data_IF_073160963952
#
_entry.id   IF_073160963952
#
_cell.length_a   1.000
_cell.length_b   1.000
_cell.length_c   1.000
_cell.angle_alpha   90.00
_cell.angle_beta   90.00
_cell.angle_gamma   90.00
#
_symmetry.space_group_name_H-M   'P 1'
#
loop_
_entity.id
_entity.type
_entity.pdbx_description
1 polymer ?
#
# COMPACT_ATOMS: atom_id res chain seq x y z
N UNK A 1 -27.86 24.72 2.21
CA UNK A 1 -27.68 23.28 2.01
C UNK A 1 -26.40 22.79 1.73
N UNK A 2 -25.78 23.06 2.97
CA UNK A 2 -23.94 22.26 2.83
C UNK A 2 -24.28 21.28 1.82
N UNK A 3 -23.39 20.53 0.88
CA UNK A 3 -23.16 19.91 0.56
C UNK A 3 -22.16 18.81 1.47
N UNK A 4 -21.84 18.55 2.19
CA UNK A 4 -20.14 17.45 3.05
C UNK A 4 -19.54 16.90 1.87
N UNK A 5 -18.55 17.62 1.70
CA UNK A 5 -17.74 16.97 1.27
C UNK A 5 -17.10 15.76 2.48
N UNK A 6 -17.98 14.47 1.74
CA UNK A 6 -17.02 13.61 2.84
C UNK A 6 -15.65 12.92 2.32
N UNK A 7 -14.47 14.16 3.30
CA UNK A 7 -13.13 13.76 3.69
C UNK A 7 -13.29 12.08 3.49
N UNK A 8 -12.61 11.16 3.00
CA UNK A 8 -12.49 9.47 3.58
C UNK A 8 -11.30 10.03 3.85
N UNK A 9 -10.85 9.73 4.87
CA UNK A 9 -10.24 10.05 5.75
C UNK A 9 -9.08 8.51 5.43
N UNK A 10 -8.27 7.89 5.16
CA UNK A 10 -7.76 6.78 5.01
C UNK A 10 -6.56 6.99 6.25
N UNK A 11 -7.45 6.14 7.27
CA UNK A 11 -5.91 6.45 8.20
C UNK A 11 -4.89 5.20 7.21
N UNK A 12 -3.87 5.77 7.24
CA UNK A 12 -2.42 4.87 6.50
C UNK A 12 -1.94 4.07 7.92
N UNK A 13 -1.51 2.93 7.83
CA UNK A 13 -0.86 2.22 8.15
C UNK A 13 0.11 1.29 7.86
N UNK A 14 1.44 1.38 8.54
CA UNK A 14 2.53 0.53 7.76
C UNK A 14 2.89 -0.71 8.63
N UNK A 15 1.53 -1.24 9.36
CA UNK A 15 1.11 -2.70 9.96
C UNK A 15 1.38 -2.37 10.95
N UNK A 16 1.04 -1.39 12.07
CA UNK A 16 1.59 -1.48 13.75
C UNK A 16 -0.20 -2.04 14.15
N UNK A 17 -0.05 -3.12 14.42
CA UNK A 17 -1.30 -4.25 14.78
C UNK A 17 -2.11 -3.48 15.92
N UNK A 18 -1.40 -3.28 16.98
CA UNK A 18 -1.64 -2.86 18.06
C UNK A 18 -2.45 -1.58 17.72
N UNK A 19 -2.12 -0.54 16.72
CA UNK A 19 -2.71 0.76 16.34
C UNK A 19 -4.06 0.55 15.37
N UNK A 20 -3.98 -0.55 14.35
CA UNK A 20 -4.89 -1.51 13.92
C UNK A 20 -6.41 -1.54 14.82
N UNK A 21 -5.70 -2.27 15.77
CA UNK A 21 -6.83 -2.55 16.96
C UNK A 21 -7.61 -1.67 17.45
N UNK A 22 -6.57 -0.88 17.91
CA UNK A 22 -7.22 0.81 18.84
C UNK A 22 -8.41 1.81 17.88
N UNK A 23 -7.91 1.50 16.47
CA UNK A 23 -8.14 2.65 15.57
C UNK A 23 -10.01 1.69 15.22
N UNK A 24 -9.79 0.20 15.57
CA UNK A 24 -10.79 -0.19 15.35
C UNK A 24 -12.29 -0.13 16.69
N UNK A 25 -11.49 0.19 18.03
CA UNK A 25 -12.17 0.06 19.00
C UNK A 25 -12.85 1.67 19.43
N UNK A 26 -12.43 2.78 18.58
CA UNK A 26 -12.60 3.66 18.31
C UNK A 26 -13.79 4.25 17.43
N UNK A 27 -14.77 3.40 16.51
CA UNK A 27 -15.99 3.46 16.39
C UNK A 27 -15.55 4.16 15.18
N UNK A 28 -14.47 4.85 14.39
CA UNK A 28 -14.25 6.31 13.17
C UNK A 28 -15.12 4.69 11.70
N UNK A 29 -15.42 5.84 11.29
CA UNK A 29 -16.11 5.72 10.16
C UNK A 29 -15.05 6.19 9.02
N UNK A 30 -13.75 5.52 9.28
CA UNK A 30 -12.76 5.41 8.00
C UNK A 30 -12.37 3.93 7.26
N UNK A 31 -12.05 3.96 6.07
CA UNK A 31 -11.54 2.83 5.76
C UNK A 31 -9.66 2.76 5.55
N UNK A 32 -9.40 1.35 6.21
CA UNK A 32 -8.01 1.45 6.39
C UNK A 32 -6.95 0.69 5.43
N UNK A 33 -6.43 1.80 5.52
CA UNK A 33 -5.38 1.88 4.70
C UNK A 33 -3.82 1.02 5.20
N UNK A 34 -3.17 -0.02 4.53
CA UNK A 34 -2.55 -0.88 4.61
C UNK A 34 -1.14 -0.77 3.78
N UNK A 35 0.04 0.18 3.90
CA UNK A 35 1.19 -0.06 3.32
C UNK A 35 2.16 -1.36 3.60
N UNK A 36 1.98 -2.24 2.28
CA UNK A 36 2.27 -3.69 3.15
C UNK A 36 3.73 -3.99 2.35
N UNK A 37 3.83 -2.74 0.83
CA UNK A 37 4.73 -2.94 -0.14
C UNK A 37 5.40 -4.25 -0.48
N UNK A 38 5.46 -5.60 0.32
CA UNK A 38 5.56 -6.79 -0.29
C UNK A 38 4.53 -7.41 0.70
N UNK A 39 4.51 -8.68 -0.19
CA UNK A 39 3.94 -9.99 0.61
C UNK A 39 4.69 -10.75 1.51
N UNK A 40 5.76 -10.86 1.46
CA UNK A 40 7.34 -11.74 1.72
C UNK A 40 7.75 -10.81 3.16
N UNK A 41 7.78 -11.55 3.70
CA UNK A 41 8.30 -11.42 5.49
C UNK A 41 10.10 -10.86 4.85
N UNK A 42 11.15 -11.47 4.10
CA UNK A 42 12.13 -11.86 4.59
C UNK A 42 12.54 -10.15 3.52
N UNK A 43 11.74 -9.54 2.19
CA UNK A 43 11.91 -8.30 2.04
C UNK A 43 11.58 -7.36 2.42
N UNK A 44 10.17 -7.66 3.65
CA UNK A 44 9.78 -6.60 4.13
C UNK A 44 10.28 -6.36 5.48
N UNK A 45 11.24 -7.31 5.79
CA UNK A 45 12.03 -7.00 6.89
C UNK A 45 12.78 -5.76 6.83
N UNK A 46 13.29 -5.49 5.49
CA UNK A 46 14.10 -4.59 5.34
C UNK A 46 13.30 -3.20 4.48
N UNK A 47 12.82 -3.51 4.21
CA UNK A 47 11.79 -1.85 3.20
C UNK A 47 10.63 -1.60 4.83
N UNK A 48 10.20 -2.30 5.43
CA UNK A 48 9.47 -1.76 6.47
C UNK A 48 9.80 -2.29 7.81
N UNK A 49 10.73 -1.61 8.61
CA UNK A 49 11.14 -2.11 9.67
C UNK A 49 10.26 -2.82 10.51
N UNK A 50 8.97 -2.11 10.97
CA UNK A 50 8.36 -2.63 11.83
C UNK A 50 7.64 -4.20 11.55
N UNK A 51 8.01 -4.83 10.25
CA UNK A 51 7.58 -5.92 9.89
C UNK A 51 8.82 -7.14 10.68
N UNK A 52 9.69 -6.83 11.30
CA UNK A 52 10.66 -7.09 12.43
C UNK A 52 9.44 -7.36 13.52
N UNK A 53 8.70 -6.86 14.11
CA UNK A 53 7.59 -7.29 15.36
C UNK A 53 6.26 -7.57 14.85
N UNK A 54 5.03 -7.13 13.70
CA UNK A 54 3.78 -7.55 13.06
C UNK A 54 4.53 -8.48 11.83
N UNK A 55 4.36 -9.62 11.34
CA UNK A 55 4.66 -10.40 10.43
C UNK A 55 3.13 -10.29 9.70
N UNK A 56 3.90 -10.34 8.46
CA UNK A 56 2.58 -10.08 6.90
C UNK A 56 1.48 -10.58 7.08
N UNK A 57 1.36 -11.92 7.66
CA UNK A 57 0.19 -12.77 8.04
C UNK A 57 -0.74 -11.84 9.84
N UNK A 58 0.20 -11.69 10.35
CA UNK A 58 -0.44 -10.90 11.69
C UNK A 58 -1.07 -9.61 11.11
N UNK A 59 -0.72 -8.70 9.93
CA UNK A 59 -1.08 -7.35 9.73
C UNK A 59 -2.00 -8.20 9.39
N UNK A 60 -2.22 -8.69 8.29
CA UNK A 60 -3.57 -8.97 7.52
C UNK A 60 -4.71 -9.70 7.93
N UNK A 61 -4.57 -10.69 9.29
CA UNK A 61 -5.56 -11.03 10.27
C UNK A 61 -5.69 -9.70 11.08
N UNK A 62 -4.84 -8.94 11.29
CA UNK A 62 -5.40 -7.14 12.19
C UNK A 62 -6.54 -6.42 11.22
N UNK A 63 -6.37 -6.57 9.65
CA UNK A 63 -6.83 -5.61 9.00
C UNK A 63 -8.35 -6.50 8.62
N UNK A 64 -8.61 -8.06 8.26
CA UNK A 64 -9.72 -8.52 8.11
C UNK A 64 -10.33 -8.72 9.60
N UNK A 65 -9.69 -8.36 10.79
CA UNK A 65 -10.71 -8.14 11.92
C UNK A 65 -11.38 -7.16 11.64
N UNK A 66 -10.29 -5.72 11.01
CA UNK A 66 -11.14 -4.58 11.40
C UNK A 66 -12.09 -4.46 10.11
N UNK A 67 -11.93 -5.25 9.09
CA UNK A 67 -13.09 -5.30 8.19
C UNK A 67 -14.30 -5.86 8.59
N UNK A 68 -14.17 -6.97 9.26
CA UNK A 68 -15.35 -7.70 9.85
C UNK A 68 -16.20 -7.00 11.28
N UNK A 69 -15.69 -6.39 12.09
CA UNK A 69 -15.79 -5.28 12.91
C UNK A 69 -16.74 -3.32 12.40
N UNK A 70 -15.79 -3.65 11.22
CA UNK A 70 -16.45 -2.36 10.59
C UNK A 70 -17.70 -2.35 9.31
N UNK A 71 -17.26 -3.71 8.88
CA UNK A 71 -18.16 -3.90 7.48
C UNK A 71 -17.47 -3.52 6.18
N UNK A 72 -16.13 -2.46 6.53
CA UNK A 72 -15.58 -2.05 5.25
C UNK A 72 -14.32 -2.50 5.20
N UNK A 73 -14.24 -2.67 3.50
CA UNK A 73 -12.92 -2.76 2.71
C UNK A 73 -12.31 -2.32 3.31
N UNK A 74 -10.90 -2.99 3.38
CA UNK A 74 -9.28 -2.46 3.47
C UNK A 74 -8.57 -2.11 2.04
N UNK A 75 -7.85 -1.36 1.97
CA UNK A 75 -6.57 -1.31 0.88
C UNK A 75 -5.37 -1.21 1.34
N UNK A 76 -4.71 -2.47 0.33
CA UNK A 76 -3.40 -2.49 0.33
C UNK A 76 -2.91 -1.64 -0.45
N UNK A 77 -1.62 -1.05 0.20
CA UNK A 77 -1.05 -0.06 -0.01
C UNK A 77 0.20 -0.71 -1.14
N UNK A 78 0.64 -0.51 -2.16
CA UNK A 78 2.21 -1.54 -2.45
C UNK A 78 3.01 -0.10 -4.09
N UNK A 79 3.92 0.17 -2.93
CA UNK A 79 5.23 0.72 -4.02
C UNK A 79 5.88 0.34 -4.59
N UNK A 80 5.32 0.11 -6.19
CA UNK A 80 6.15 -1.24 -7.29
C UNK A 80 7.04 -0.61 -7.49
N UNK A 81 8.40 -1.17 -6.94
CA UNK A 81 10.12 -0.64 -7.06
C UNK A 81 10.55 -1.50 -7.95
N UNK A 82 10.77 -1.32 -8.94
CA UNK A 82 11.78 -2.11 -10.00
C UNK A 82 12.55 -2.89 -10.02
N UNK A 83 13.02 -4.10 -10.07
CA UNK A 83 13.87 -4.96 -9.74
C UNK A 83 13.97 -5.76 -8.11
N UNK A 84 12.88 -5.50 -7.66
CA UNK A 84 13.09 -5.37 -5.72
C UNK A 84 11.70 -6.44 -5.71
N UNK A 85 10.65 -5.70 -5.74
CA UNK A 85 9.37 -5.99 -5.24
C UNK A 85 8.21 -6.77 -6.51
N UNK A 86 8.36 -6.21 -7.53
CA UNK A 86 7.98 -6.53 -8.63
C UNK A 86 7.97 -7.32 -9.82
N UNK A 87 8.83 -8.61 -9.01
CA UNK A 87 8.49 -9.80 -9.71
C UNK A 87 6.79 -10.36 -9.75
N UNK A 88 6.79 -11.56 -10.69
CA UNK A 88 5.20 -11.80 -11.32
C UNK A 88 5.06 -12.64 -9.59
N UNK A 89 6.30 -13.42 -9.62
CA UNK A 89 6.12 -14.60 -8.29
C UNK A 89 5.48 -13.67 -6.89
N UNK A 90 6.09 -12.63 -6.77
CA UNK A 90 5.13 -11.92 -5.31
C UNK A 90 4.19 -11.12 -5.71
N UNK A 91 3.70 -11.10 -7.01
CA UNK A 91 2.25 -10.77 -7.42
C UNK A 91 1.65 -12.01 -7.09
N UNK A 92 1.98 -13.57 -7.10
CA UNK A 92 1.35 -14.58 -6.97
C UNK A 92 0.90 -14.86 -5.33
N UNK A 93 1.96 -14.38 -4.58
CA UNK A 93 1.76 -14.79 -3.43
C UNK A 93 0.74 -13.78 -2.77
N UNK A 94 1.19 -12.55 -2.88
CA UNK A 94 -0.11 -12.14 -2.86
C UNK A 94 -1.53 -11.49 -3.44
N UNK A 95 -1.60 -12.15 -4.31
CA UNK A 95 -2.71 -12.75 -4.91
C UNK A 95 -3.17 -14.10 -3.73
N UNK A 96 -2.59 -15.35 -3.94
CA UNK A 96 -2.84 -15.94 -3.05
C UNK A 96 -3.79 -15.57 -1.45
N UNK A 97 -2.44 -14.77 -0.64
CA UNK A 97 -2.53 -14.05 0.62
C UNK A 97 -3.88 -13.77 0.37
N UNK A 98 -4.58 -12.79 -0.51
CA UNK A 98 -5.75 -11.57 -0.58
C UNK A 98 -7.31 -12.13 -1.40
N UNK A 99 -7.03 -13.83 -1.99
CA UNK A 99 -8.26 -14.67 -2.00
C UNK A 99 -9.02 -14.41 -1.39
N UNK A 100 -10.08 -14.49 -1.73
CA UNK A 100 -11.27 -14.62 -0.90
C UNK A 100 -11.52 -13.34 0.97
N UNK A 101 -11.05 -12.44 0.49
CA UNK A 101 -10.56 -10.70 1.00
C UNK A 101 -11.35 -10.03 0.66
N UNK A 102 -12.24 -9.26 1.71
CA UNK A 102 -12.87 -8.15 1.39
C UNK A 102 -11.72 -7.15 0.78
N UNK A 103 -10.59 -7.18 0.05
CA UNK A 103 -9.55 -5.87 0.10
C UNK A 103 -9.41 -5.24 -1.47
N UNK A 104 -8.85 -4.57 -1.50
CA UNK A 104 -8.62 -3.82 -2.50
C UNK A 104 -6.82 -3.15 -2.50
N UNK A 105 -6.23 -3.56 -3.79
CA UNK A 105 -4.61 -3.42 -3.92
C UNK A 105 -4.80 -1.88 -4.69
N UNK A 106 -3.83 -0.94 -4.24
CA UNK A 106 -3.25 0.30 -4.92
C UNK A 106 -1.59 -0.16 -5.03
N UNK A 107 -1.38 -0.18 -6.55
CA UNK A 107 -0.48 -0.23 -6.93
C UNK A 107 0.04 0.98 -6.88
N UNK A 108 1.16 1.30 -6.50
CA UNK A 108 1.85 3.16 -6.87
C UNK A 108 3.28 2.87 -7.59
N UNK A 109 3.27 3.14 -8.79
CA UNK A 109 4.48 3.17 -9.14
C UNK A 109 5.66 4.17 -8.91
N UNK A 110 6.67 3.71 -8.41
CA UNK A 110 7.22 4.49 -7.22
C UNK A 110 8.22 5.93 -7.84
N UNK A 111 7.49 7.05 -7.00
CA UNK A 111 8.17 8.33 -7.90
C UNK A 111 9.60 8.36 -7.69
N UNK A 112 11.03 8.52 -8.39
CA UNK A 112 11.89 8.58 -8.31
C UNK A 112 12.55 9.74 -7.36
N UNK A 113 13.38 9.89 -6.30
CA UNK A 113 13.37 11.09 -5.65
C UNK A 113 14.79 11.44 -5.89
N UNK A 114 15.00 12.53 -6.16
CA UNK A 114 16.88 13.13 -6.33
C UNK A 114 17.43 12.48 -5.44
N UNK A 115 18.69 10.93 -5.58
CA UNK A 115 19.27 10.51 -5.04
C UNK A 115 18.70 9.26 -4.43
N UNK A 116 17.69 9.27 -4.75
CA UNK A 116 17.35 7.54 -5.15
C UNK A 116 17.49 6.53 -6.18
N UNK A 117 18.58 5.36 -5.12
CA UNK A 117 18.42 4.39 -6.26
C UNK A 117 17.64 3.36 -6.86
N UNK A 118 16.21 3.74 -6.38
CA UNK A 118 15.26 2.70 -6.70
C UNK A 118 14.93 3.74 -7.91
N UNK A 119 14.00 3.18 -8.39
CA UNK A 119 12.97 3.63 -9.46
C UNK A 119 12.08 3.03 -9.85
N UNK A 120 10.86 3.53 -10.81
CA UNK A 120 9.76 3.01 -10.98
C UNK A 120 9.88 1.20 -11.68
N UNK A 121 9.12 0.73 -11.87
CA UNK A 121 8.75 -0.65 -12.40
C UNK A 121 8.53 -0.35 -13.64
N UNK A 122 9.22 -1.27 -14.35
CA UNK A 122 8.35 -1.57 -16.18
C UNK A 122 7.25 -1.95 -16.47
N UNK A 123 6.42 -1.07 -17.41
CA UNK A 123 5.28 -1.11 -17.70
C UNK A 123 4.58 -2.43 -17.96
N UNK A 124 5.80 -3.51 -18.76
CA UNK A 124 5.57 -4.73 -18.82
C UNK A 124 5.12 -5.29 -17.52
N UNK A 125 6.31 -5.47 -16.34
CA UNK A 125 6.33 -5.81 -15.10
C UNK A 125 4.85 -5.26 -14.50
N UNK A 126 4.62 -4.35 -14.08
CA UNK A 126 3.50 -3.72 -13.66
C UNK A 126 1.95 -4.35 -14.12
N UNK A 127 1.89 -3.93 -15.54
CA UNK A 127 0.84 -4.96 -16.12
C UNK A 127 0.78 -6.66 -16.03
N UNK A 128 1.44 -7.28 -15.78
CA UNK A 128 1.91 -8.36 -15.53
C UNK A 128 1.31 -8.74 -14.23
N UNK A 129 1.92 -8.17 -13.18
CA UNK A 129 1.82 -7.75 -11.50
C UNK A 129 -0.08 -7.69 -11.36
N UNK A 130 -0.92 -6.58 -12.36
CA UNK A 130 -1.89 -6.63 -12.25
C UNK A 130 -2.78 -7.66 -12.76
N UNK A 131 -2.56 -8.08 -13.95
CA UNK A 131 -2.81 -9.40 -14.78
C UNK A 131 -2.84 -10.77 -13.83
N UNK A 132 -1.98 -10.97 -12.39
CA UNK A 132 -1.78 -11.98 -11.54
C UNK A 132 -2.62 -11.69 -10.58
N UNK A 133 -2.66 -10.79 -10.06
CA UNK A 133 -3.54 -10.34 -9.02
C UNK A 133 -5.19 -10.50 -9.50
N UNK A 134 -5.48 -9.53 -10.40
CA UNK A 134 -6.58 -9.88 -10.92
C UNK A 134 -7.00 -11.49 -11.13
N UNK A 135 -6.54 -12.14 -11.81
CA UNK A 135 -6.44 -13.65 -11.69
C UNK A 135 -6.87 -14.26 -10.64
N UNK A 136 -6.84 -13.81 -9.30
CA UNK A 136 -7.01 -14.06 -7.72
C UNK A 136 -8.59 -13.59 -7.68
N UNK A 137 -8.82 -12.70 -8.24
CA UNK A 137 -10.29 -12.16 -7.78
C UNK A 137 -9.50 -10.82 -7.00
N UNK A 138 -8.70 -10.49 -7.30
CA UNK A 138 -8.55 -8.99 -6.20
C UNK A 138 -8.58 -7.94 -7.07
N UNK A 139 -8.98 -7.52 -6.58
CA UNK A 139 -9.50 -5.81 -7.03
C UNK A 139 -8.28 -4.94 -7.01
N UNK A 140 -7.65 -4.21 -8.72
CA UNK A 140 -6.55 -3.07 -8.58
C UNK A 140 -6.45 -2.32 -9.01
N UNK A 141 -5.98 -1.30 -8.83
CA UNK A 141 -6.16 -0.10 -9.15
C UNK A 141 -4.39 0.42 -9.18
N UNK A 142 -3.71 1.20 -10.52
CA UNK A 142 -2.66 1.78 -10.51
C UNK A 142 -2.90 3.09 -9.88
N UNK A 143 -2.08 3.54 -9.63
CA UNK A 143 -2.23 4.76 -9.21
C UNK A 143 -1.32 5.58 -9.84
N UNK A 144 -2.37 6.68 -10.99
CA UNK A 144 -1.61 7.59 -11.66
C UNK A 144 -0.55 8.63 -11.11
N UNK A 145 0.35 8.56 -11.04
CA UNK A 145 1.35 9.60 -10.42
C UNK A 145 1.28 11.09 -11.46
N UNK A 146 0.14 11.59 -11.32
CA UNK A 146 -0.18 13.32 -11.56
C UNK A 146 0.73 14.36 -10.93
N UNK A 147 1.31 14.82 -11.20
CA UNK A 147 2.69 15.45 -10.53
C UNK A 147 3.88 15.10 -10.66
N UNK A 148 4.02 14.99 -11.76
CA UNK A 148 5.60 14.44 -11.88
C UNK A 148 6.50 15.97 -12.57
N UNK A 149 5.62 17.06 -12.89
CA UNK A 149 6.07 18.13 -13.48
C UNK A 149 5.68 19.36 -12.33
N UNK A 150 5.47 19.06 -11.22
CA UNK A 150 5.21 19.88 -10.36
C UNK A 150 5.35 19.92 -9.07
N UNK A 151 6.38 18.77 -9.03
CA UNK A 151 7.02 18.54 -7.99
C UNK A 151 6.23 17.80 -6.42
N UNK A 152 5.04 17.50 -6.93
CA UNK A 152 3.93 17.44 -6.21
C UNK A 152 3.88 15.98 -5.41
N UNK A 153 4.59 15.34 -5.57
CA UNK A 153 4.23 13.81 -4.92
C UNK A 153 4.62 13.81 -3.44
N UNK A 154 4.49 12.54 -2.95
CA UNK A 154 4.84 12.54 -1.55
C UNK A 154 6.60 12.46 -1.39
N UNK A 155 6.94 12.51 -0.39
CA UNK A 155 8.60 12.86 -0.59
C UNK A 155 9.32 13.44 -1.51
N UNK A 156 8.98 14.26 -2.39
CA UNK A 156 9.77 15.24 -2.93
C UNK A 156 9.47 17.03 -2.70
N UNK A 157 8.34 17.44 -1.64
CA UNK A 157 8.57 18.35 -1.11
C UNK A 157 9.74 18.73 -0.32
N UNK A 158 9.87 17.62 0.31
CA UNK A 158 11.31 17.04 1.67
C UNK A 158 12.58 17.81 0.99
N UNK A 159 12.59 16.84 0.05
CA UNK A 159 13.87 16.87 -0.91
C UNK A 159 14.21 18.16 -1.34
N UNK A 160 13.25 18.94 -2.08
CA UNK A 160 14.00 20.45 -2.70
C UNK A 160 13.89 20.97 -1.42
N UNK A 161 13.27 20.98 -0.37
CA UNK A 161 14.04 22.23 0.68
C UNK A 161 15.68 21.90 1.21
N UNK A 162 16.02 20.59 1.40
CA UNK A 162 17.32 20.14 1.92
C UNK A 162 18.25 20.54 0.89
N UNK A 163 17.72 20.14 -0.22
CA UNK A 163 18.93 20.83 -1.43
C UNK A 163 18.94 22.14 -1.48
N UNK A 164 18.27 23.37 -1.03
CA UNK A 164 18.78 25.02 -0.95
C UNK A 164 19.39 25.05 0.49
N UNK A 165 19.78 24.16 1.49
CA UNK A 165 20.91 24.18 2.42
C UNK A 165 22.14 23.53 2.21
#
# INVERSE_FOLDING_TARGET
LVTGVQTCALPISVGLVPGIEKLMEEGINCTLAVSLHTPDDELRDTLVPINNRFKVREVLAAADNYEKKTGRRYSIEYALIRDINDQSWRADLLGRLLKNRNSHVNLIPLNPTPGSKWTASRREDEAEFVRILESYGVPVTVRDTRGREIDGACGQLAASENAKN
#
